data_IF_834987427747
#
_entry.id   IF_834987427747
#
_cell.length_a   1.000
_cell.length_b   1.000
_cell.length_c   1.000
_cell.angle_alpha   90.00
_cell.angle_beta   90.00
_cell.angle_gamma   90.00
#
_symmetry.space_group_name_H-M   'P 1'
#
loop_
_entity.id
_entity.type
_entity.pdbx_description
1 polymer ?
#
# COMPACT_ATOMS: atom_id res chain seq x y z
N UNK A 1 19.04 -60.06 9.38
CA UNK A 1 20.63 -59.52 9.73
C UNK A 1 20.76 -59.07 8.81
N UNK A 2 20.87 -57.53 7.88
CA UNK A 2 21.19 -56.92 6.93
C UNK A 2 22.13 -57.60 5.87
N UNK A 3 21.68 -57.37 4.42
CA UNK A 3 22.46 -57.41 3.28
C UNK A 3 22.12 -56.58 2.49
N UNK A 4 21.70 -55.11 2.36
CA UNK A 4 21.65 -53.71 1.95
C UNK A 4 22.64 -54.04 0.14
N UNK A 5 21.91 -53.93 -0.89
CA UNK A 5 22.73 -54.52 -2.27
C UNK A 5 23.66 -53.11 -2.65
N UNK A 6 24.57 -53.53 -2.77
CA UNK A 6 26.14 -52.75 -3.35
C UNK A 6 25.52 -51.02 -4.23
N UNK A 7 25.94 -50.21 -3.36
CA UNK A 7 25.82 -48.54 -4.09
C UNK A 7 26.64 -49.02 -5.22
N UNK A 8 25.99 -49.03 -6.21
CA UNK A 8 27.26 -48.32 -7.52
C UNK A 8 26.98 -47.13 -7.72
N UNK A 9 28.34 -47.36 -7.23
CA UNK A 9 29.04 -45.70 -7.24
C UNK A 9 29.15 -44.84 -8.49
N UNK A 10 28.05 -44.32 -8.84
CA UNK A 10 28.18 -43.45 -10.18
C UNK A 10 29.21 -42.19 -10.14
N UNK A 11 30.22 -42.78 -10.34
CA UNK A 11 31.37 -41.77 -10.69
C UNK A 11 30.77 -40.95 -11.93
N UNK A 12 30.80 -39.29 -11.93
CA UNK A 12 30.69 -38.62 -12.53
C UNK A 12 32.28 -38.75 -13.47
N UNK A 13 32.50 -38.89 -14.95
CA UNK A 13 33.91 -38.69 -14.64
C UNK A 13 33.74 -37.46 -16.20
N UNK A 14 34.08 -36.45 -15.61
CA UNK A 14 34.55 -34.79 -16.53
C UNK A 14 35.36 -35.03 -17.29
N UNK A 15 35.36 -35.30 -18.71
CA UNK A 15 36.11 -35.24 -19.60
C UNK A 15 37.48 -33.82 -19.59
N UNK A 16 39.01 -34.13 -18.99
CA UNK A 16 39.41 -32.88 -18.89
C UNK A 16 39.83 -31.65 -20.10
N UNK A 17 39.78 -31.98 -20.98
CA UNK A 17 39.49 -30.70 -22.05
C UNK A 17 38.34 -30.06 -22.07
N UNK A 18 37.18 -30.32 -21.55
CA UNK A 18 36.06 -29.73 -21.32
C UNK A 18 35.48 -29.67 -20.11
N UNK A 19 36.09 -29.57 -19.36
CA UNK A 19 35.98 -29.50 -17.85
C UNK A 19 35.76 -27.66 -17.38
N UNK A 20 36.09 -26.88 -18.38
CA UNK A 20 35.70 -25.14 -18.09
C UNK A 20 34.33 -24.97 -19.17
N UNK A 21 33.71 -25.99 -20.17
CA UNK A 21 32.79 -25.38 -20.31
C UNK A 21 31.74 -26.31 -19.56
N UNK A 22 32.29 -27.53 -19.07
CA UNK A 22 31.26 -28.09 -18.25
C UNK A 22 30.75 -27.03 -16.62
N UNK A 23 31.95 -26.89 -16.19
CA UNK A 23 31.40 -26.10 -15.00
C UNK A 23 31.19 -24.63 -15.50
N UNK A 24 31.23 -23.93 -16.55
CA UNK A 24 30.28 -22.91 -17.08
C UNK A 24 29.35 -22.94 -17.02
N UNK A 25 28.49 -24.20 -17.54
CA UNK A 25 27.05 -24.15 -18.02
C UNK A 25 26.51 -25.02 -16.25
N UNK A 26 27.24 -25.62 -15.68
CA UNK A 26 26.42 -25.70 -14.17
C UNK A 26 26.67 -24.18 -13.45
N UNK A 27 27.45 -23.12 -13.57
CA UNK A 27 27.54 -22.18 -12.99
C UNK A 27 26.55 -21.38 -13.52
N UNK A 28 26.12 -21.53 -14.76
CA UNK A 28 24.81 -20.45 -15.35
C UNK A 28 23.77 -21.24 -14.80
N UNK A 29 23.41 -22.83 -15.14
CA UNK A 29 22.61 -23.01 -14.50
C UNK A 29 21.90 -22.70 -12.89
N UNK A 30 22.99 -22.50 -11.88
CA UNK A 30 23.04 -22.30 -9.96
C UNK A 30 22.49 -20.88 -10.56
N UNK A 31 23.25 -19.65 -11.53
CA UNK A 31 22.91 -18.65 -11.26
C UNK A 31 21.17 -18.19 -11.80
N UNK A 32 20.59 -19.07 -12.99
CA UNK A 32 19.44 -19.03 -12.93
C UNK A 32 18.38 -19.38 -12.53
N UNK A 33 18.68 -20.40 -11.60
CA UNK A 33 18.24 -20.99 -10.13
C UNK A 33 18.15 -20.38 -9.13
N UNK A 34 18.93 -19.42 -8.73
CA UNK A 34 19.37 -18.51 -7.55
C UNK A 34 18.56 -16.94 -8.05
N UNK A 35 18.57 -16.87 -9.72
CA UNK A 35 17.60 -15.65 -10.02
C UNK A 35 16.08 -15.98 -10.27
N UNK A 36 15.77 -17.07 -10.50
CA UNK A 36 14.61 -17.52 -10.42
C UNK A 36 13.97 -18.21 -8.52
N UNK A 37 14.55 -17.89 -7.80
CA UNK A 37 14.35 -18.24 -6.53
C UNK A 37 14.64 -16.98 -5.42
N UNK A 38 15.85 -16.52 -5.59
CA UNK A 38 15.77 -15.31 -4.61
C UNK A 38 15.58 -14.00 -5.57
N UNK A 39 15.62 -13.86 -6.65
CA UNK A 39 15.51 -12.42 -7.50
C UNK A 39 14.00 -12.00 -7.46
N UNK A 40 13.01 -12.99 -7.40
CA UNK A 40 11.90 -12.57 -7.64
C UNK A 40 11.03 -11.73 -7.04
N UNK A 41 11.36 -11.56 -5.54
CA UNK A 41 10.77 -10.90 -4.48
C UNK A 41 10.99 -9.52 -4.70
N UNK A 42 12.31 -8.55 -5.05
CA UNK A 42 12.15 -7.49 -5.43
C UNK A 42 11.27 -6.80 -6.38
N UNK A 43 11.15 -8.01 -7.76
CA UNK A 43 11.20 -7.73 -8.96
C UNK A 43 9.59 -7.54 -9.25
N UNK A 44 8.80 -8.09 -8.01
CA UNK A 44 7.34 -8.36 -8.36
C UNK A 44 7.13 -6.89 -7.58
N UNK A 45 7.64 -6.91 -6.06
CA UNK A 45 7.25 -5.37 -5.91
C UNK A 45 7.13 -4.41 -6.69
N UNK A 46 8.30 -4.12 -7.85
CA UNK A 46 8.51 -2.87 -8.53
C UNK A 46 7.30 -3.22 -9.60
N UNK A 47 6.92 -3.93 -10.02
CA UNK A 47 6.09 -4.40 -10.84
C UNK A 47 4.85 -3.88 -10.18
N UNK A 48 4.20 -4.36 -9.66
CA UNK A 48 3.22 -4.43 -8.98
C UNK A 48 3.20 -2.48 -8.42
N UNK A 49 4.32 -1.85 -7.99
CA UNK A 49 4.66 -0.85 -7.87
C UNK A 49 4.41 0.47 -8.91
N UNK A 50 4.95 -0.45 -10.43
CA UNK A 50 4.27 0.41 -11.67
C UNK A 50 3.32 0.24 -12.20
N UNK A 51 2.64 -0.55 -12.36
CA UNK A 51 1.34 -1.66 -12.38
C UNK A 51 0.19 -0.24 -11.79
N UNK A 52 0.41 -0.21 -9.92
CA UNK A 52 -0.42 0.56 -9.42
C UNK A 52 -0.47 2.06 -9.82
N UNK A 53 0.73 2.62 -10.09
CA UNK A 53 1.56 3.90 -9.92
C UNK A 53 0.35 4.22 -11.82
N UNK A 54 0.65 3.20 -12.46
CA UNK A 54 -0.36 3.78 -13.87
C UNK A 54 -1.38 3.58 -13.67
N UNK A 55 -2.11 2.93 -13.04
CA UNK A 55 -3.66 2.83 -12.65
C UNK A 55 -4.13 3.92 -12.07
N UNK A 56 -3.38 4.70 -11.17
CA UNK A 56 -3.37 5.65 -10.31
C UNK A 56 -3.50 7.18 -11.29
N UNK A 57 -2.56 6.78 -12.36
CA UNK A 57 -2.34 7.87 -13.29
C UNK A 57 -3.31 8.10 -14.36
N UNK A 58 -4.15 7.25 -14.41
CA UNK A 58 -4.63 7.03 -15.42
C UNK A 58 -6.28 7.46 -15.06
N UNK A 59 -6.57 7.23 -13.67
CA UNK A 59 -8.17 7.34 -13.17
C UNK A 59 -7.85 9.17 -12.74
N UNK A 60 -6.64 9.67 -12.25
CA UNK A 60 -6.83 10.86 -11.60
C UNK A 60 -7.53 11.75 -12.49
N UNK A 61 -7.67 12.15 -13.50
CA UNK A 61 -8.20 12.99 -14.57
C UNK A 61 -9.52 12.50 -14.13
N UNK A 62 -10.50 11.52 -14.00
CA UNK A 62 -11.66 11.39 -13.62
C UNK A 62 -11.65 12.01 -12.56
N UNK A 63 -11.14 11.12 -11.69
CA UNK A 63 -11.21 11.85 -10.19
C UNK A 63 -11.54 13.42 -9.53
N UNK A 64 -9.92 13.61 -10.34
CA UNK A 64 -10.31 15.34 -10.38
C UNK A 64 -11.53 16.01 -10.74
N UNK A 65 -12.11 15.22 -11.51
CA UNK A 65 -13.63 16.52 -12.41
C UNK A 65 -14.77 15.96 -11.44
N UNK A 66 -14.26 14.69 -10.59
CA UNK A 66 -15.75 14.41 -10.00
C UNK A 66 -15.54 14.96 -8.60
N UNK A 67 -14.21 15.32 -8.17
CA UNK A 67 -13.78 16.10 -6.80
C UNK A 67 -14.23 17.44 -7.00
N UNK A 68 -13.92 18.23 -8.02
CA UNK A 68 -14.51 19.69 -8.59
C UNK A 68 -15.79 19.34 -8.80
N UNK A 69 -16.89 18.27 -9.04
CA UNK A 69 -17.87 18.31 -8.91
C UNK A 69 -18.36 18.25 -7.48
N UNK A 70 -17.80 18.30 -6.45
CA UNK A 70 -17.94 17.81 -4.57
C UNK A 70 -18.47 16.88 -4.76
N UNK A 71 -17.75 15.64 -5.65
CA UNK A 71 -18.42 14.12 -4.66
C UNK A 71 -17.64 13.62 -3.88
N UNK A 72 -18.12 12.98 -3.08
CA UNK A 72 -17.18 13.36 -1.47
C UNK A 72 -16.02 12.00 -1.79
N UNK A 73 -16.11 11.02 -2.26
CA UNK A 73 -15.34 10.04 -2.24
C UNK A 73 -13.83 9.97 -3.32
N UNK A 74 -14.32 10.84 -4.40
CA UNK A 74 -13.23 11.53 -5.26
C UNK A 74 -12.61 12.30 -4.50
N UNK A 75 -13.40 13.13 -3.89
CA UNK A 75 -12.09 14.38 -2.74
C UNK A 75 -11.45 13.79 -1.88
N UNK A 76 -11.84 12.61 -1.32
CA UNK A 76 -11.18 11.82 -0.23
C UNK A 76 -10.32 10.79 -1.22
N UNK A 77 -10.50 10.62 -2.20
CA UNK A 77 -9.29 9.56 -3.08
C UNK A 77 -8.24 10.67 -3.69
N UNK A 78 -8.87 11.94 -3.85
CA UNK A 78 -7.51 13.29 -4.51
C UNK A 78 -6.85 13.29 -3.37
N UNK A 79 -7.71 13.23 -2.00
CA UNK A 79 -6.92 13.81 -0.96
C UNK A 79 -5.45 12.51 -0.53
N UNK A 80 -5.84 11.47 -0.77
CA UNK A 80 -4.81 10.41 -0.52
C UNK A 80 -3.45 9.97 -1.49
N UNK A 81 -4.20 10.52 -3.06
CA UNK A 81 -3.20 10.21 -4.06
C UNK A 81 -2.83 11.54 -4.68
N UNK A 82 -3.08 12.84 -4.42
CA UNK A 82 -2.56 14.45 -4.59
C UNK A 82 -2.86 15.24 -3.58
N UNK A 83 -2.11 14.72 -2.24
CA UNK A 83 -1.95 15.49 -1.06
C UNK A 83 -1.28 17.15 -1.31
N UNK A 84 -0.62 17.46 -1.90
CA UNK A 84 0.08 18.39 -2.28
C UNK A 84 -1.07 19.36 -3.16
N UNK A 85 -1.62 19.10 -4.12
CA UNK A 85 -2.61 19.87 -4.50
C UNK A 85 -4.13 20.00 -3.41
N UNK A 86 -4.08 18.89 -2.35
CA UNK A 86 -5.33 19.55 -1.82
C UNK A 86 -4.75 20.30 -0.28
N UNK A 87 -3.39 20.63 -0.09
CA UNK A 87 -2.74 21.39 0.58
C UNK A 87 -2.73 22.42 0.12
N UNK A 88 -2.06 22.86 -1.38
CA UNK A 88 -2.19 24.02 -2.44
C UNK A 88 -3.42 24.73 -2.54
N UNK A 89 -4.91 23.94 -2.60
CA UNK A 89 -6.24 24.21 -2.47
C UNK A 89 -6.33 24.78 -0.88
N UNK A 90 -5.64 24.66 -0.17
CA UNK A 90 -6.09 24.53 1.52
C UNK A 90 -7.58 23.74 2.18
N UNK A 91 -7.43 22.79 1.03
CA UNK A 91 -8.20 21.63 1.65
C UNK A 91 -9.81 22.05 1.68
N UNK A 92 -10.24 22.90 0.68
CA UNK A 92 -11.69 23.47 0.98
C UNK A 92 -12.98 22.55 0.09
N UNK A 93 -12.12 21.66 -1.22
CA UNK A 93 -13.42 20.48 -1.45
C UNK A 93 -13.59 19.71 -0.21
N UNK A 94 -12.79 19.03 0.69
CA UNK A 94 -12.49 17.99 1.86
C UNK A 94 -13.47 18.85 3.18
N UNK A 95 -13.60 20.66 3.49
CA UNK A 95 -14.41 21.28 3.92
C UNK A 95 -15.95 21.05 3.57
N UNK A 96 -15.89 21.44 2.13
CA UNK A 96 -17.42 21.03 1.95
C UNK A 96 -17.78 20.42 2.12
N UNK A 97 -17.28 19.35 1.60
CA UNK A 97 -17.90 17.66 1.84
C UNK A 97 -17.85 16.96 3.26
N UNK A 98 -17.23 17.91 3.99
CA UNK A 98 -17.59 17.81 5.97
C UNK A 98 -18.54 18.22 5.93
N UNK A 99 -18.65 19.99 5.88
CA UNK A 99 -20.04 20.21 5.82
C UNK A 99 -21.54 19.73 5.15
N UNK A 100 -20.96 19.29 4.01
CA UNK A 100 -22.49 18.39 3.69
C UNK A 100 -22.83 17.37 3.98
N UNK A 101 -22.29 16.86 5.17
CA UNK A 101 -22.91 15.14 6.08
C UNK A 101 -22.06 14.33 5.39
N UNK A 102 -21.08 14.22 4.68
CA UNK A 102 -19.84 12.89 4.48
C UNK A 102 -18.92 12.62 5.35
N UNK A 103 -19.36 11.63 5.88
CA UNK A 103 -18.65 11.30 7.14
C UNK A 103 -17.29 10.55 7.04
N UNK A 104 -16.72 10.30 6.38
CA UNK A 104 -15.78 9.91 5.75
C UNK A 104 -14.69 11.26 5.74
N UNK A 105 -15.35 12.56 4.90
CA UNK A 105 -14.66 14.00 4.81
C UNK A 105 -14.79 14.25 6.34
N UNK A 106 -15.91 14.06 7.11
CA UNK A 106 -16.08 14.88 8.59
C UNK A 106 -14.66 14.45 9.03
N UNK A 107 -14.38 13.08 9.13
CA UNK A 107 -13.22 12.30 10.41
C UNK A 107 -11.84 13.00 9.77
N UNK A 108 -12.13 13.13 8.06
CA UNK A 108 -10.39 13.50 7.78
C UNK A 108 -10.04 14.91 8.36
N UNK A 109 -11.29 16.54 8.43
CA UNK A 109 -11.43 17.17 8.27
C UNK A 109 -10.82 17.29 10.22
N UNK A 110 -11.63 16.31 10.77
CA UNK A 110 -11.33 16.42 12.49
C UNK A 110 -9.60 15.96 12.50
N UNK A 111 -9.22 14.81 11.49
CA UNK A 111 -7.46 14.79 12.05
C UNK A 111 -7.09 15.95 11.31
N UNK A 112 -7.34 16.76 10.38
CA UNK A 112 -7.06 18.28 9.82
C UNK A 112 -6.54 19.10 10.64
N UNK A 113 -7.86 19.24 12.03
CA UNK A 113 -7.96 20.05 12.66
C UNK A 113 -6.80 19.92 13.81
N UNK A 114 -6.59 18.64 14.28
CA UNK A 114 -5.92 17.96 15.11
C UNK A 114 -4.55 18.35 14.88
N UNK A 115 -3.63 18.16 13.51
CA UNK A 115 -2.68 18.54 13.09
C UNK A 115 -2.23 20.12 13.03
N UNK A 116 -3.43 20.67 12.69
CA UNK A 116 -3.64 22.37 12.78
C UNK A 116 -3.32 22.56 14.68
N UNK A 117 -3.88 22.13 15.92
CA UNK A 117 -3.60 22.30 17.01
C UNK A 117 -4.94 22.70 17.69
N UNK A 118 -5.54 22.38 16.55
CA UNK A 118 -7.21 22.68 17.17
C UNK A 118 -8.40 21.41 17.40
N UNK A 119 -7.89 20.95 19.09
CA UNK A 119 -8.37 19.84 18.95
C UNK A 119 -9.81 19.86 19.53
N UNK A 120 -10.52 21.03 19.87
CA UNK A 120 -11.51 21.27 20.17
C UNK A 120 -12.36 21.16 19.07
N UNK A 121 -12.36 21.38 18.01
CA UNK A 121 -12.85 21.51 16.93
C UNK A 121 -12.41 20.43 16.02
N UNK A 122 -11.04 19.59 16.13
CA UNK A 122 -11.35 17.81 15.83
C UNK A 122 -12.07 17.22 16.37
N UNK A 123 -12.54 17.24 17.68
CA UNK A 123 -13.72 16.35 18.39
C UNK A 123 -15.05 16.76 17.88
N UNK A 124 -14.90 18.13 17.87
CA UNK A 124 -16.85 18.17 17.16
C UNK A 124 -16.65 17.12 16.04
N UNK A 125 -16.26 17.20 15.26
CA UNK A 125 -16.31 16.72 13.58
C UNK A 125 -15.86 14.98 13.71
N UNK A 126 -14.75 14.40 14.85
CA UNK A 126 -15.06 13.41 14.82
C UNK A 126 -15.88 12.91 15.52
N UNK A 127 -16.37 13.38 16.22
CA UNK A 127 -18.27 13.10 17.11
C UNK A 127 -18.99 12.97 15.75
N UNK A 128 -19.41 13.82 15.28
CA UNK A 128 -19.87 14.12 14.01
C UNK A 128 -19.86 12.79 13.46
N UNK A 129 -18.84 12.63 12.84
CA UNK A 129 -18.49 11.31 11.89
C UNK A 129 -18.61 9.36 12.59
N UNK A 130 -18.45 9.63 14.02
CA UNK A 130 -18.57 8.55 14.82
C UNK A 130 -20.40 8.34 14.47
N UNK A 131 -21.17 9.74 14.97
CA UNK A 131 -22.80 9.63 15.18
C UNK A 131 -23.56 9.12 13.51
N UNK A 132 -22.81 9.17 12.44
CA UNK A 132 -22.86 8.83 11.63
C UNK A 132 -22.21 6.87 11.31
N UNK A 133 -22.24 6.13 12.35
CA UNK A 133 -21.61 5.19 12.14
C UNK A 133 -19.62 4.95 11.00
N UNK A 134 -19.15 5.83 11.15
CA UNK A 134 -17.76 5.93 10.70
C UNK A 134 -16.81 5.24 11.35
N UNK A 135 -16.79 4.05 11.11
CA UNK A 135 -16.23 2.86 11.46
C UNK A 135 -14.24 3.49 12.74
N UNK A 136 -13.80 4.20 11.75
CA UNK A 136 -12.53 4.82 11.89
C UNK A 136 -12.51 5.69 13.27
N UNK A 137 -13.74 6.65 13.36
CA UNK A 137 -14.81 7.74 14.18
C UNK A 137 -14.84 7.00 15.20
N UNK A 138 -15.90 6.14 15.26
CA UNK A 138 -16.30 4.91 16.21
C UNK A 138 -15.37 4.62 17.25
N UNK A 139 -14.44 3.83 16.37
CA UNK A 139 -13.07 3.08 17.06
C UNK A 139 -12.36 4.07 17.74
N UNK A 140 -11.76 5.64 17.69
CA UNK A 140 -11.59 6.60 17.88
C UNK A 140 -11.96 6.73 19.35
N UNK A 141 -13.24 7.08 19.25
CA UNK A 141 -13.83 7.57 20.53
C UNK A 141 -14.06 6.15 21.54
N UNK A 142 -14.39 5.34 21.03
CA UNK A 142 -14.17 3.88 22.15
C UNK A 142 -12.42 4.28 22.74
N UNK A 143 -11.76 4.59 21.99
CA UNK A 143 -10.64 4.37 22.76
C UNK A 143 -10.05 5.61 23.75
N UNK A 144 -11.16 6.41 23.74
CA UNK A 144 -10.24 7.87 24.04
C UNK A 144 -11.28 7.87 25.33
N UNK A 145 -12.64 6.99 25.37
CA UNK A 145 -13.31 6.48 26.79
C UNK A 145 -12.67 6.06 27.60
N UNK A 146 -12.06 4.33 27.14
CA UNK A 146 -11.13 3.76 27.88
C UNK A 146 -9.89 4.45 28.72
N UNK A 147 -9.43 5.49 28.23
CA UNK A 147 -8.41 6.04 28.27
C UNK A 147 -8.56 7.36 29.67
N UNK A 148 -10.02 8.06 29.61
CA UNK A 148 -10.56 8.87 30.81
C UNK A 148 -11.52 8.16 32.29
N UNK A 149 -11.23 6.68 32.08
CA UNK A 149 -11.95 5.82 33.35
C UNK A 149 -10.57 5.27 33.94
#
# INVERSE_FOLDING_TARGET
>A
MNDFPNNKIFTIQVNPARKRAFYLHVGILVCLYLLTTAGQEPIKDYFTYVRESREIEQIRPLMKRLAESGKPDAIVWMLKHDYEGAKESGFYALTDAALAGDPESMWLYGVMQMDKGRPEVAKVWIEKAAAEGFPQAVAYMQSTETQND
#
